data_IF_744148588554
#
_entry.id   IF_744148588554
#
_cell.length_a   1.000
_cell.length_b   1.000
_cell.length_c   1.000
_cell.angle_alpha   90.00
_cell.angle_beta   90.00
_cell.angle_gamma   90.00
#
_symmetry.space_group_name_H-M   'P 1'
#
loop_
_entity.id
_entity.type
_entity.pdbx_description
1 polymer ?
#
# COMPACT_ATOMS: atom_id res chain seq x y z
N UNK A 1 -21.02 -1.11 -24.55
CA UNK A 1 -20.58 -1.36 -23.99
C UNK A 1 -19.99 -0.52 -23.68
N UNK A 2 -20.15 0.43 -22.73
CA UNK A 2 -18.95 1.40 -21.85
C UNK A 2 -18.07 1.14 -21.04
N UNK A 3 -16.88 0.88 -22.24
CA UNK A 3 -15.20 1.34 -20.83
C UNK A 3 -15.79 1.89 -19.66
N UNK A 4 -16.25 1.43 -18.26
CA UNK A 4 -16.12 2.35 -17.52
C UNK A 4 -15.18 3.10 -17.18
N UNK A 5 -15.03 3.72 -16.55
CA UNK A 5 -14.05 5.08 -16.39
C UNK A 5 -13.12 4.50 -15.26
N UNK A 6 -12.97 3.22 -14.72
CA UNK A 6 -12.54 2.27 -13.64
C UNK A 6 -11.34 1.81 -14.09
N UNK A 7 -10.88 1.70 -15.46
CA UNK A 7 -10.10 1.25 -16.14
C UNK A 7 -9.50 2.11 -16.44
N UNK A 8 -9.10 3.08 -16.32
CA UNK A 8 -8.36 4.27 -16.98
C UNK A 8 -7.31 4.33 -15.72
N UNK A 9 -6.83 3.89 -14.49
CA UNK A 9 -5.94 3.62 -14.02
C UNK A 9 -5.54 2.34 -13.87
N UNK A 10 -5.63 1.22 -14.36
CA UNK A 10 -5.28 0.13 -14.13
C UNK A 10 -3.46 0.09 -14.91
N UNK A 11 -2.76 -0.45 -14.03
CA UNK A 11 -1.16 -0.66 -14.30
C UNK A 11 -0.89 -1.50 -16.22
N UNK A 12 -0.41 -0.74 -17.04
CA UNK A 12 -0.29 -1.52 -18.16
C UNK A 12 1.38 -2.09 -17.89
N UNK A 13 1.80 -2.47 -17.61
CA UNK A 13 3.59 -2.91 -17.46
C UNK A 13 4.37 -2.57 -17.98
N UNK A 14 4.07 -2.78 -19.62
CA UNK A 14 4.73 -1.97 -20.84
C UNK A 14 4.83 -0.97 -21.03
N UNK A 15 4.29 -0.18 -20.13
CA UNK A 15 3.94 1.26 -19.98
C UNK A 15 5.09 1.58 -18.90
N UNK A 16 5.45 0.86 -18.48
CA UNK A 16 6.31 1.15 -17.09
C UNK A 16 7.61 1.66 -17.04
N UNK A 17 8.11 2.56 -16.45
CA UNK A 17 9.44 2.63 -16.03
C UNK A 17 10.25 2.34 -14.71
N UNK A 18 11.36 1.93 -14.50
CA UNK A 18 11.83 2.21 -13.46
C UNK A 18 11.72 3.20 -12.42
N UNK A 19 11.21 3.42 -11.19
CA UNK A 19 11.35 4.45 -10.12
C UNK A 19 12.83 4.16 -9.37
N UNK A 20 12.11 3.20 -8.60
CA UNK A 20 13.53 2.42 -7.30
C UNK A 20 14.01 1.30 -7.76
N UNK A 21 15.20 1.14 -7.52
CA UNK A 21 15.70 -0.44 -7.90
C UNK A 21 15.49 -1.26 -6.37
N UNK A 22 15.31 -2.13 -6.53
CA UNK A 22 15.44 -3.20 -5.48
C UNK A 22 17.02 -3.00 -4.80
N UNK A 23 17.22 -3.62 -3.64
CA UNK A 23 18.59 -3.05 -2.75
C UNK A 23 19.66 -4.46 -3.05
N UNK A 24 19.06 -5.10 -3.83
CA UNK A 24 19.87 -6.31 -4.41
C UNK A 24 19.15 -7.40 -5.66
N UNK A 25 19.59 -7.94 -5.65
CA UNK A 25 19.18 -8.78 -7.33
C UNK A 25 18.81 -10.51 -6.42
N UNK A 26 17.22 -10.74 -7.28
CA UNK A 26 16.76 -12.00 -7.10
C UNK A 26 15.51 -12.03 -5.75
N UNK A 27 15.36 -13.19 -5.59
CA UNK A 27 14.06 -13.24 -4.54
C UNK A 27 14.57 -12.27 -3.60
N UNK A 28 12.99 -12.55 -2.70
CA UNK A 28 12.93 -11.11 -1.54
C UNK A 28 13.91 -9.95 -1.50
N UNK A 29 14.89 -9.29 -2.73
CA UNK A 29 15.16 -7.82 -2.79
C UNK A 29 14.05 -7.20 -3.03
N UNK A 30 13.48 -6.27 -2.38
CA UNK A 30 12.24 -5.35 -2.40
C UNK A 30 12.63 -4.38 -2.42
N UNK A 31 12.23 -2.99 -3.44
CA UNK A 31 11.94 -2.08 -2.89
C UNK A 31 10.41 -1.80 -3.44
N UNK A 32 9.29 -1.39 -2.72
CA UNK A 32 7.75 -1.68 -3.21
C UNK A 32 7.03 -0.88 -2.01
N UNK A 33 6.09 -1.35 -1.72
CA UNK A 33 4.70 -0.54 -1.26
C UNK A 33 4.58 0.80 -1.10
N UNK A 34 4.73 1.68 -2.51
CA UNK A 34 4.49 2.68 -3.02
C UNK A 34 3.67 4.07 -1.81
N UNK A 35 4.01 4.84 -1.36
CA UNK A 35 2.76 6.16 -0.96
C UNK A 35 3.29 7.37 -1.23
N UNK A 36 2.63 7.68 -2.79
CA UNK A 36 3.31 9.23 -3.35
C UNK A 36 2.28 10.37 -2.78
N UNK A 37 2.90 11.55 -3.13
CA UNK A 37 2.23 12.22 -2.64
C UNK A 37 2.68 13.73 -3.63
N UNK A 38 1.70 14.24 -4.13
CA UNK A 38 2.35 15.60 -4.98
C UNK A 38 2.38 16.90 -4.03
N UNK A 39 3.73 17.43 -4.44
CA UNK A 39 4.43 18.23 -3.56
C UNK A 39 4.21 19.87 -4.70
N UNK A 40 4.24 21.29 -4.25
CA UNK A 40 4.01 22.41 -5.28
C UNK A 40 5.64 21.94 -6.76
N UNK A 41 6.36 21.63 -6.41
CA UNK A 41 7.40 21.21 -7.46
C UNK A 41 7.89 19.87 -7.90
N UNK A 42 7.43 18.78 -7.34
CA UNK A 42 7.61 17.99 -7.66
C UNK A 42 6.91 16.60 -7.03
N UNK A 43 7.37 15.42 -6.68
CA UNK A 43 6.75 14.16 -5.76
C UNK A 43 7.23 13.90 -4.54
N UNK A 44 6.73 13.55 -3.57
CA UNK A 44 7.54 12.96 -2.31
C UNK A 44 6.83 11.62 -2.61
N UNK A 45 8.08 10.57 -2.70
CA UNK A 45 7.73 9.08 -2.29
C UNK A 45 8.28 8.12 -0.97
N UNK A 46 7.60 7.72 -0.43
CA UNK A 46 7.51 6.90 0.75
C UNK A 46 7.53 5.52 0.25
N UNK A 47 8.29 4.54 0.08
CA UNK A 47 8.65 3.40 0.14
C UNK A 47 9.38 2.26 0.95
N UNK A 48 9.27 1.55 1.31
CA UNK A 48 9.61 0.15 1.75
C UNK A 48 10.91 -0.47 1.05
N UNK A 49 11.46 -0.58 1.90
CA UNK A 49 13.10 -1.44 1.21
C UNK A 49 13.16 -2.80 2.13
N UNK A 50 13.42 -3.84 1.44
CA UNK A 50 13.49 -5.31 2.11
C UNK A 50 14.68 -6.32 1.60
N UNK A 51 15.19 -6.59 2.09
CA UNK A 51 16.01 -8.06 1.73
C UNK A 51 15.24 -9.23 2.27
N UNK A 52 15.64 -10.80 1.90
CA UNK A 52 14.94 -11.50 1.88
C UNK A 52 14.99 -12.44 3.95
N UNK A 53 13.93 -13.02 3.62
CA UNK A 53 13.87 -13.23 5.37
C UNK A 53 15.01 -13.16 6.33
N UNK A 54 16.00 -14.26 5.98
CA UNK A 54 16.96 -14.47 6.35
C UNK A 54 18.13 -13.07 6.42
N UNK A 55 18.08 -12.65 5.82
CA UNK A 55 18.45 -11.31 5.44
C UNK A 55 18.37 -10.05 6.35
N UNK A 56 16.85 -10.23 7.12
CA UNK A 56 16.09 -8.64 7.55
C UNK A 56 15.24 -8.36 7.38
N UNK A 57 14.56 -8.70 6.10
CA UNK A 57 13.30 -8.43 5.97
C UNK A 57 13.02 -7.13 5.53
N UNK A 58 11.71 -6.05 5.48
CA UNK A 58 11.81 -5.18 5.75
C UNK A 58 12.70 -4.48 6.93
N UNK A 59 13.79 -3.90 6.12
CA UNK A 59 14.88 -3.33 7.15
C UNK A 59 14.84 -2.03 7.33
N UNK A 60 14.22 -1.26 6.44
CA UNK A 60 13.63 0.50 5.96
C UNK A 60 12.43 0.93 5.21
N UNK A 61 12.20 2.15 5.89
CA UNK A 61 11.02 2.73 4.87
C UNK A 61 12.06 4.03 4.79
N UNK A 62 12.19 4.29 3.30
CA UNK A 62 12.88 5.42 2.78
C UNK A 62 11.56 6.87 2.21
N UNK A 63 12.03 7.67 1.83
CA UNK A 63 11.29 9.14 1.60
C UNK A 63 12.20 9.67 0.63
N UNK A 64 12.16 9.77 -0.84
CA UNK A 64 12.85 10.04 -1.87
C UNK A 64 11.97 11.31 -2.32
N UNK A 65 12.37 12.39 -3.26
CA UNK A 65 11.93 13.27 -3.72
C UNK A 65 12.13 12.95 -5.41
N UNK A 66 11.24 13.37 -6.01
CA UNK A 66 11.37 14.01 -8.00
C UNK A 66 10.96 14.74 -8.21
N UNK A 67 11.25 15.90 -9.09
CA UNK A 67 10.45 16.82 -9.75
C UNK A 67 9.38 16.70 -10.48
N UNK A 68 10.12 15.25 -11.59
CA UNK A 68 9.46 15.02 -12.74
C UNK A 68 8.20 13.63 -11.97
N UNK A 69 8.76 13.13 -10.84
CA UNK A 69 7.80 11.71 -10.38
C UNK A 69 8.75 10.81 -10.92
N UNK A 70 9.49 10.71 -11.30
CA UNK A 70 10.29 9.10 -12.20
C UNK A 70 11.35 9.47 -11.77
N UNK A 71 12.21 10.43 -11.84
CA UNK A 71 13.64 10.54 -11.23
C UNK A 71 14.45 10.81 -10.18
N UNK A 72 13.75 9.68 -9.22
CA UNK A 72 14.23 10.15 -7.83
C UNK A 72 15.26 9.59 -7.87
N UNK A 73 16.25 10.86 -6.95
CA UNK A 73 17.66 11.02 -6.47
C UNK A 73 17.73 10.07 -4.93
N UNK A 74 18.53 10.10 -4.15
CA UNK A 74 18.48 10.04 -2.77
C UNK A 74 17.48 10.05 -2.28
N UNK A 75 17.53 9.10 -1.02
CA UNK A 75 16.51 9.77 0.11
C UNK A 75 16.87 10.98 0.11
N UNK A 76 15.86 11.43 1.54
CA UNK A 76 15.76 12.84 1.67
C UNK A 76 15.89 12.06 3.54
N UNK A 77 14.91 11.43 3.38
CA UNK A 77 14.71 10.67 4.90
C UNK A 77 14.75 8.93 4.66
N UNK A 78 15.43 8.19 6.31
CA UNK A 78 15.69 6.71 5.89
C UNK A 78 15.53 6.42 7.34
N UNK A 79 14.35 5.58 7.23
CA UNK A 79 13.83 5.32 9.08
C UNK A 79 13.98 3.72 8.57
N UNK A 80 14.82 3.41 9.77
CA UNK A 80 14.98 1.50 9.80
C UNK A 80 14.47 0.86 10.81
N UNK A 81 13.88 -0.34 10.55
CA UNK A 81 13.55 -0.88 12.01
C UNK A 81 14.41 -1.19 13.09
N UNK A 82 15.94 -0.55 13.13
CA UNK A 82 16.43 -0.61 14.43
C UNK A 82 16.16 0.88 15.30
N UNK A 83 15.96 1.63 14.72
CA UNK A 83 15.67 3.07 15.15
C UNK A 83 13.97 2.65 15.44
N UNK A 84 13.28 1.97 14.85
CA UNK A 84 11.49 1.53 15.24
C UNK A 84 11.51 0.89 16.45
N UNK A 85 12.87 -0.05 16.51
CA UNK A 85 12.41 -0.85 17.80
C UNK A 85 11.72 -2.34 17.28
N UNK A 86 11.52 -2.34 15.94
CA UNK A 86 10.55 -3.51 15.67
C UNK A 86 11.33 -4.55 14.73
N UNK A 87 10.64 -6.03 14.59
CA UNK A 87 11.38 -6.54 13.46
C UNK A 87 11.19 -6.24 11.86
N UNK A 88 10.11 -6.15 11.51
CA UNK A 88 10.17 -5.21 9.80
C UNK A 88 9.03 -4.17 9.95
N UNK A 89 9.48 -3.66 8.82
CA UNK A 89 8.17 -2.36 8.23
C UNK A 89 7.81 -3.01 7.12
N UNK A 90 7.07 -2.40 6.49
CA UNK A 90 6.01 -2.46 5.48
C UNK A 90 5.67 -1.22 4.84
N UNK A 91 4.32 -1.25 3.98
CA UNK A 91 4.14 0.02 3.19
C UNK A 91 3.76 1.08 4.27
N UNK A 92 4.71 2.23 4.03
CA UNK A 92 4.20 3.52 4.77
C UNK A 92 3.10 3.89 3.93
N UNK A 93 2.63 4.81 4.81
CA UNK A 93 1.25 5.74 4.11
C UNK A 93 1.94 7.29 4.47
N UNK A 94 2.37 8.08 3.57
CA UNK A 94 2.93 9.44 3.53
C UNK A 94 1.70 10.25 3.25
N UNK A 95 1.14 11.16 3.94
CA UNK A 95 0.11 12.31 4.32
C UNK A 95 0.40 13.72 4.19
N UNK A 96 -0.20 14.72 3.46
CA UNK A 96 0.06 16.39 3.60
C UNK A 96 -1.03 16.37 4.29
N UNK A 97 -0.68 16.89 5.19
CA UNK A 97 -2.06 17.41 6.00
C UNK A 97 -2.45 18.75 5.44
N UNK A 98 -3.42 19.51 5.86
CA UNK A 98 -4.15 20.38 5.49
C UNK A 98 -3.29 21.87 6.18
N UNK A 99 -2.86 21.60 7.07
CA UNK A 99 -1.95 22.97 7.75
C UNK A 99 -0.68 23.07 6.92
N UNK A 100 -0.05 22.10 5.86
CA UNK A 100 0.70 22.26 5.16
C UNK A 100 2.05 21.14 5.55
N UNK A 101 1.77 20.57 7.17
CA UNK A 101 2.76 19.86 7.57
C UNK A 101 2.49 18.09 7.01
N UNK A 102 3.39 17.54 7.21
CA UNK A 102 3.49 15.92 6.85
C UNK A 102 2.96 15.03 8.21
N UNK A 103 2.99 14.00 7.88
CA UNK A 103 2.13 12.71 8.59
C UNK A 103 2.82 11.40 7.79
N UNK A 104 3.26 10.73 8.28
CA UNK A 104 3.98 9.15 8.06
C UNK A 104 3.92 7.94 9.10
N UNK A 105 2.84 7.14 8.61
CA UNK A 105 1.87 6.15 8.88
C UNK A 105 2.98 5.07 8.87
N UNK A 106 3.39 3.98 9.97
CA UNK A 106 4.41 3.18 9.81
C UNK A 106 3.88 1.75 10.19
N UNK A 107 3.54 1.03 9.32
CA UNK A 107 3.54 -0.70 9.61
C UNK A 107 4.70 -1.08 9.94
N UNK A 108 4.19 -1.59 11.53
CA UNK A 108 5.62 -2.15 12.15
C UNK A 108 5.09 -3.63 12.60
N UNK A 109 5.96 -4.81 12.47
CA UNK A 109 5.65 -6.11 12.94
C UNK A 109 6.42 -5.83 14.40
N UNK A 110 5.78 -6.56 15.08
CA UNK A 110 5.95 -7.14 16.40
C UNK A 110 6.82 -7.94 16.72
N UNK A 111 8.27 -8.22 17.22
CA UNK A 111 9.10 -8.83 17.04
C UNK A 111 8.90 -10.48 18.12
N UNK A 112 9.10 -11.41 17.71
CA UNK A 112 8.89 -12.94 17.76
C UNK A 112 7.46 -13.05 17.48
N UNK A 113 6.59 -12.47 16.69
CA UNK A 113 4.90 -12.63 16.35
C UNK A 113 4.77 -12.53 15.47
N UNK A 114 3.84 -12.58 15.15
CA UNK A 114 3.07 -12.69 13.47
C UNK A 114 2.55 -10.94 13.79
N UNK A 115 2.18 -10.53 14.48
CA UNK A 115 1.66 -9.46 15.01
C UNK A 115 1.91 -7.90 14.15
N UNK A 116 0.84 -7.40 13.30
CA UNK A 116 1.52 -5.87 13.18
C UNK A 116 0.71 -4.83 13.93
N UNK A 117 1.02 -3.81 13.72
CA UNK A 117 0.83 -2.10 14.33
C UNK A 117 0.97 -0.96 13.12
N UNK A 118 0.17 0.08 13.48
CA UNK A 118 0.48 0.79 12.91
C UNK A 118 1.00 2.21 13.77
N UNK A 119 2.04 3.29 13.42
CA UNK A 119 2.64 3.95 14.56
C UNK A 119 2.82 5.19 13.75
N UNK A 120 2.58 6.20 14.23
CA UNK A 120 2.48 7.57 13.23
C UNK A 120 3.76 8.76 14.01
N UNK A 121 4.32 9.59 12.84
CA UNK A 121 4.93 10.38 13.24
C UNK A 121 4.56 11.45 12.33
N UNK A 122 4.81 12.95 13.15
CA UNK A 122 4.74 14.08 12.14
C UNK A 122 5.89 15.10 12.00
N UNK A 123 5.84 16.17 10.91
CA UNK A 123 6.84 16.73 10.43
C UNK A 123 6.61 18.07 9.79
N UNK A 124 7.05 18.90 9.88
CA UNK A 124 6.87 20.10 9.07
C UNK A 124 7.65 19.63 7.20
N UNK A 125 8.97 18.84 7.28
CA UNK A 125 8.69 18.55 6.20
C UNK A 125 9.45 17.41 6.14
N UNK A 126 9.06 16.17 5.14
CA UNK A 126 9.39 15.28 4.78
C UNK A 126 10.68 14.32 5.32
N UNK A 127 11.59 15.20 5.07
CA UNK A 127 13.31 15.12 5.83
C UNK A 127 13.37 15.25 7.52
N UNK A 128 12.04 15.65 7.77
CA UNK A 128 12.30 15.83 9.57
C UNK A 128 11.67 15.24 10.63
N UNK A 129 11.27 14.10 9.78
CA UNK A 129 10.29 13.34 10.41
C UNK A 129 11.27 12.19 11.48
N UNK A 130 10.61 12.65 12.91
CA UNK A 130 11.58 12.13 14.24
C UNK A 130 10.71 10.83 14.78
N UNK A 131 11.08 9.88 14.38
CA UNK A 131 10.88 8.48 15.16
C UNK A 131 10.70 8.46 16.36
N UNK A 132 11.19 9.04 17.44
CA UNK A 132 11.09 9.23 18.72
C UNK A 132 9.56 9.84 19.29
N UNK A 133 9.04 10.36 18.39
CA UNK A 133 7.71 11.31 18.60
C UNK A 133 6.49 10.61 18.18
N UNK A 134 6.96 9.39 17.55
CA UNK A 134 6.02 8.24 17.59
C UNK A 134 4.95 8.39 17.97
N UNK A 135 3.28 7.64 17.95
CA UNK A 135 2.69 7.28 18.74
C UNK A 135 1.86 5.45 17.90
N UNK A 136 1.38 4.75 18.73
CA UNK A 136 0.12 3.71 18.19
C UNK A 136 -1.07 3.99 18.32
N UNK A 137 -1.33 4.94 16.23
CA UNK A 137 -2.36 4.52 16.35
C UNK A 137 -3.53 3.47 15.58
N UNK A 138 -2.79 2.59 15.70
CA UNK A 138 -3.72 1.29 15.65
C UNK A 138 -2.61 0.11 15.83
N UNK A 139 -2.91 -0.68 16.76
CA UNK A 139 -2.56 -1.24 18.01
C UNK A 139 -2.77 -2.77 17.23
N UNK A 140 -3.81 -3.03 16.63
CA UNK A 140 -4.25 -4.03 16.63
C UNK A 140 -4.67 -5.05 17.86
N UNK A 141 -4.37 -6.57 18.13
CA UNK A 141 -4.84 -6.96 19.00
C UNK A 141 -3.83 -8.45 18.54
N UNK A 142 -2.47 -8.71 19.59
CA UNK A 142 -1.70 -9.31 19.27
C UNK A 142 -2.27 -10.86 19.67
N UNK A 143 -3.23 -11.43 19.96
CA UNK A 143 -3.94 -12.66 19.81
C UNK A 143 -4.97 -12.76 18.67
N UNK A 144 -5.49 -11.95 18.21
CA UNK A 144 -6.93 -11.33 17.34
C UNK A 144 -6.75 -11.08 16.04
N UNK A 145 -6.01 -10.27 15.66
CA UNK A 145 -5.61 -9.63 14.54
C UNK A 145 -4.11 -8.77 14.43
N UNK A 146 -3.67 -8.55 13.26
CA UNK A 146 -2.10 -7.32 13.26
C UNK A 146 -3.10 -6.65 11.95
N UNK A 147 -2.65 -5.55 11.83
CA UNK A 147 -3.43 -4.43 11.18
C UNK A 147 -2.13 -3.55 10.87
N UNK A 148 -2.43 -3.47 9.30
CA UNK A 148 -0.95 -3.13 8.64
C UNK A 148 -1.47 -2.46 7.22
N UNK A 149 -0.17 -1.76 6.80
CA UNK A 149 -0.77 -1.59 5.45
C UNK A 149 -1.71 -0.62 5.16
N UNK A 150 -2.04 0.93 6.00
CA UNK A 150 -3.14 1.40 5.90
C UNK A 150 -3.22 2.51 4.24
N UNK A 151 -4.09 2.47 3.85
CA UNK A 151 -4.20 3.35 2.90
C UNK A 151 -5.34 4.91 3.35
N UNK A 152 -4.53 5.68 3.23
CA UNK A 152 -5.50 6.87 4.04
C UNK A 152 -5.85 8.33 2.88
N UNK A 153 -7.06 8.72 3.14
CA UNK A 153 -7.28 9.84 2.19
C UNK A 153 -8.12 10.57 3.18
N UNK A 154 -7.99 12.17 2.75
CA UNK A 154 -9.14 13.38 3.52
C UNK A 154 -9.91 13.68 1.98
N UNK A 155 -11.38 13.14 2.51
CA UNK A 155 -12.16 13.25 1.23
C UNK A 155 -13.72 14.15 2.06
N UNK A 156 -14.42 15.12 1.30
CA UNK A 156 -15.66 15.56 2.78
C UNK A 156 -15.28 16.29 3.94
N UNK A 157 -13.62 16.44 4.18
CA UNK A 157 -13.66 17.55 5.66
C UNK A 157 -13.30 15.93 6.58
N UNK A 158 -13.52 14.54 6.21
CA UNK A 158 -13.31 13.21 7.05
C UNK A 158 -12.11 12.70 6.45
N UNK A 159 -11.16 12.05 7.59
CA UNK A 159 -10.16 11.36 7.20
C UNK A 159 -11.09 10.12 6.82
N UNK A 160 -10.26 8.65 5.96
CA UNK A 160 -10.97 7.47 5.64
C UNK A 160 -10.00 6.70 5.23
N UNK A 161 -10.06 5.82 5.95
CA UNK A 161 -8.68 4.63 6.14
C UNK A 161 -9.44 3.20 5.77
N UNK A 162 -8.48 2.73 4.48
CA UNK A 162 -8.85 0.88 4.26
C UNK A 162 -7.63 0.65 4.73
N UNK A 163 -7.53 -0.20 6.12
CA UNK A 163 -6.31 -1.17 6.40
C UNK A 163 -6.30 -2.74 6.14
N UNK A 164 -5.59 -3.30 5.84
CA UNK A 164 -5.28 -4.65 5.87
C UNK A 164 -5.42 -5.55 7.22
N UNK A 165 -6.03 -6.42 7.58
CA UNK A 165 -6.26 -7.19 8.65
C UNK A 165 -5.80 -8.19 8.34
N UNK A 166 -4.96 -8.85 8.91
CA UNK A 166 -4.91 -10.38 9.74
C UNK A 166 -4.89 -11.31 10.60
N UNK A 167 -5.64 -11.99 10.51
CA UNK A 167 -6.72 -12.52 11.73
C UNK A 167 -5.18 -13.57 12.07
N UNK A 168 -5.26 -13.62 13.70
CA UNK A 168 -4.23 -14.15 14.77
C UNK A 168 -4.40 -15.26 15.30
N UNK A 169 -6.00 -15.50 16.02
CA UNK A 169 -6.68 -16.93 15.86
C UNK A 169 -6.32 -18.05 15.73
N UNK A 170 -6.51 -18.22 14.67
CA UNK A 170 -5.86 -19.65 13.88
C UNK A 170 -4.91 -18.94 12.95
N UNK A 171 -3.50 -20.18 13.70
CA UNK A 171 -2.06 -19.89 13.18
C UNK A 171 -2.05 -20.23 11.89
N UNK A 172 -2.85 -21.29 10.97
CA UNK A 172 -3.00 -21.52 9.56
C UNK A 172 -3.98 -20.40 8.57
N UNK A 173 -4.50 -19.99 9.54
CA UNK A 173 -5.24 -18.65 9.04
C UNK A 173 -5.21 -17.45 8.71
N UNK A 174 -3.66 -16.97 9.39
CA UNK A 174 -2.74 -15.87 9.39
C UNK A 174 -2.42 -15.20 8.20
N UNK A 175 -2.54 -15.70 7.01
CA UNK A 175 -2.11 -15.46 6.03
C UNK A 175 -3.39 -14.90 4.73
N UNK A 176 -4.83 -15.01 5.25
CA UNK A 176 -6.04 -15.31 5.05
C UNK A 176 -6.01 -13.78 5.20
N UNK A 177 -5.71 -12.12 4.47
CA UNK A 177 -5.60 -10.68 4.30
C UNK A 177 -7.68 -10.27 4.27
N UNK A 178 -7.76 -9.15 5.28
CA UNK A 178 -9.19 -8.65 4.75
C UNK A 178 -8.93 -6.91 4.44
N UNK A 179 -9.76 -6.19 3.97
CA UNK A 179 -9.18 -4.82 4.49
C UNK A 179 -10.36 -4.48 5.02
N UNK A 180 -10.39 -3.85 6.05
CA UNK A 180 -11.35 -3.35 7.07
C UNK A 180 -11.51 -1.57 6.21
N UNK A 181 -12.51 -0.92 6.74
CA UNK A 181 -12.37 0.35 6.66
C UNK A 181 -12.90 1.65 7.99
N UNK A 182 -12.35 2.19 8.02
CA UNK A 182 -12.14 3.13 9.37
C UNK A 182 -12.96 4.71 8.96
N UNK A 183 -13.10 5.67 9.60
CA UNK A 183 -12.93 6.63 9.72
C UNK A 183 -12.52 7.67 10.56
N UNK A 184 -12.37 8.99 10.43
CA UNK A 184 -11.47 9.71 11.67
C UNK A 184 -11.74 11.29 11.41
N UNK A 185 -11.87 11.88 12.36
CA UNK A 185 -11.95 13.21 12.34
C UNK A 185 -10.77 14.30 12.16
N UNK A 186 -9.54 13.51 12.58
CA UNK A 186 -7.99 14.41 12.80
C UNK A 186 -7.58 13.03 12.28
N UNK A 187 -7.16 11.96 11.57
CA UNK A 187 -6.20 11.58 11.10
C UNK A 187 -5.79 10.01 12.43
N UNK A 188 -6.29 10.77 13.65
CA UNK A 188 -5.27 10.24 14.55
C UNK A 188 -6.43 8.91 15.39
N UNK A 189 -7.56 9.39 15.71
CA UNK A 189 -8.56 8.66 16.59
C UNK A 189 -9.19 7.99 15.31
N UNK A 190 -8.97 6.73 15.12
CA UNK A 190 -10.13 5.81 14.10
C UNK A 190 -11.35 4.91 14.81
N UNK A 191 -12.41 5.30 13.82
CA UNK A 191 -13.35 4.51 14.45
C UNK A 191 -13.93 3.38 13.25
N UNK A 192 -13.76 1.96 13.27
CA UNK A 192 -13.79 1.13 12.28
C UNK A 192 -15.23 0.79 12.34
N UNK A 193 -15.32 1.00 11.22
CA UNK A 193 -17.15 0.59 10.17
C UNK A 193 -17.07 -0.62 9.89
N UNK A 194 -16.05 -1.81 9.74
CA UNK A 194 -16.38 -3.08 9.68
C UNK A 194 -15.44 -3.02 8.05
N UNK A 195 -15.95 -4.75 7.78
CA UNK A 195 -14.91 -5.33 6.59
C UNK A 195 -15.38 -4.46 4.91
N UNK A 196 -14.69 -3.99 4.73
CA UNK A 196 -14.88 -3.50 3.52
C UNK A 196 -14.45 -4.45 2.10
N UNK A 197 -14.13 -5.23 2.36
CA UNK A 197 -13.24 -6.42 1.33
C UNK A 197 -13.15 -7.89 1.67
N UNK A 198 -13.51 -8.14 1.43
CA UNK A 198 -12.94 -10.11 1.38
C UNK A 198 -12.17 -10.81 0.36
N UNK A 199 -11.84 -11.53 0.64
CA UNK A 199 -11.59 -12.90 -0.78
C UNK A 199 -12.64 -13.35 -1.04
N UNK A 200 -12.65 -13.93 -2.05
CA UNK A 200 -13.77 -14.50 -3.04
C UNK A 200 -13.78 -15.79 -2.67
N UNK A 201 -14.43 -16.78 -2.11
CA UNK A 201 -14.64 -18.43 -2.38
C UNK A 201 -14.27 -18.93 -3.86
N UNK A 202 -13.54 -19.98 -4.09
CA UNK A 202 -12.92 -20.44 -5.40
C UNK A 202 -12.58 -19.09 -6.52
N UNK A 203 -12.06 -17.65 -6.61
CA UNK A 203 -11.62 -17.14 -7.06
C UNK A 203 -10.38 -16.95 -6.91
N UNK A 204 -10.11 -16.20 -7.49
CA UNK A 204 -8.41 -15.62 -7.78
C UNK A 204 -7.69 -14.42 -6.85
N UNK A 205 -8.76 -14.54 -6.05
CA UNK A 205 -8.50 -13.53 -4.95
C UNK A 205 -9.06 -13.94 -3.51
N UNK A 206 -9.13 -15.67 -3.59
CA UNK A 206 -9.96 -16.07 -2.82
C UNK A 206 -9.41 -15.88 -1.17
N UNK A 207 -7.87 -16.22 -1.27
CA UNK A 207 -7.12 -16.10 0.20
C UNK A 207 -6.39 -14.69 0.79
N UNK A 208 -6.92 -13.53 -0.08
CA UNK A 208 -6.73 -12.26 0.59
C UNK A 208 -7.33 -10.96 -0.48
N UNK A 209 -7.13 -9.88 0.11
CA UNK A 209 -7.57 -9.11 -0.51
C UNK A 209 -7.19 -7.68 0.56
N UNK A 210 -6.52 -6.63 -0.05
CA UNK A 210 -5.68 -5.64 0.33
C UNK A 210 -5.90 -4.28 -0.39
N UNK A 211 -6.91 -3.55 -0.29
CA UNK A 211 -6.77 -2.00 -0.82
C UNK A 211 -5.37 -1.55 -0.67
N UNK A 212 -5.03 -1.37 -2.13
CA UNK A 212 -4.11 -0.71 -2.33
C UNK A 212 -3.99 1.12 -2.75
N UNK A 213 -5.39 1.45 -3.30
CA UNK A 213 -5.39 2.49 -3.70
C UNK A 213 -7.09 2.92 -4.28
N UNK A 214 -7.41 4.25 -3.40
CA UNK A 214 -9.03 4.49 -3.70
C UNK A 214 -8.89 5.65 -4.29
N UNK A 215 -9.85 5.61 -5.23
CA UNK A 215 -10.67 7.05 -6.02
C UNK A 215 -12.24 6.83 -5.66
N UNK A 216 -12.50 8.97 -5.32
CA UNK A 216 -13.91 8.93 -4.80
C UNK A 216 -14.30 9.63 -6.22
N UNK A 217 -15.47 9.07 -6.89
CA UNK A 217 -16.03 10.12 -7.50
C UNK A 217 -17.25 10.41 -7.48
N UNK A 218 -17.81 11.50 -7.16
CA UNK A 218 -18.58 12.23 -5.98
C UNK A 218 -19.32 10.95 -5.31
N UNK A 219 -19.99 10.17 -5.56
CA UNK A 219 -20.37 9.55 -4.65
C UNK A 219 -19.97 8.13 -4.51
N UNK A 220 -19.23 7.70 -6.00
CA UNK A 220 -18.30 6.55 -6.12
C UNK A 220 -17.35 6.67 -5.65
N UNK A 221 -16.58 5.17 -5.18
CA UNK A 221 -15.74 4.62 -4.69
C UNK A 221 -15.46 3.60 -5.69
N UNK A 222 -13.68 3.72 -6.34
CA UNK A 222 -13.05 3.19 -7.21
C UNK A 222 -12.28 2.58 -5.76
N UNK A 223 -12.03 1.52 -5.89
CA UNK A 223 -10.59 0.56 -5.10
C UNK A 223 -10.00 -0.23 -5.85
N UNK A 224 -8.63 -0.20 -5.90
CA UNK A 224 -7.78 -0.92 -6.62
C UNK A 224 -7.23 -1.32 -5.52
N UNK A 225 -7.28 -2.97 -5.52
CA UNK A 225 -6.74 -4.09 -4.26
C UNK A 225 -5.74 -5.09 -4.91
N UNK A 226 -5.28 -5.55 -3.90
CA UNK A 226 -4.05 -6.53 -4.16
C UNK A 226 -4.81 -7.83 -3.92
N UNK A 227 -4.75 -8.94 -4.34
CA UNK A 227 -5.27 -10.00 -4.60
C UNK A 227 -4.74 -11.55 -4.37
N UNK A 228 -4.80 -13.05 -3.78
CA UNK A 228 -4.37 -13.71 -4.36
C UNK A 228 -5.21 -15.44 -3.52
N UNK A 229 -4.93 -16.40 -4.51
CA UNK A 229 -5.88 -17.45 -4.57
C UNK A 229 -5.33 -18.29 -3.17
N UNK A 230 -3.99 -18.11 -3.10
CA UNK A 230 -3.51 -19.36 -1.95
C UNK A 230 -2.03 -18.75 -1.35
N UNK A 231 -1.98 -19.32 0.11
CA UNK A 231 -0.59 -18.76 0.76
C UNK A 231 0.52 -19.32 -0.40
N UNK A 232 0.76 -19.97 -1.18
CA UNK A 232 1.73 -20.08 -2.05
C UNK A 232 1.92 -19.01 -3.17
N UNK A 233 1.04 -18.02 -3.08
CA UNK A 233 1.24 -16.60 -4.32
C UNK A 233 1.58 -15.79 -3.13
N UNK A 234 2.12 -15.88 -1.78
CA UNK A 234 1.95 -14.39 -0.58
C UNK A 234 3.22 -14.04 -1.53
N UNK A 235 3.44 -13.09 -1.87
CA UNK A 235 4.50 -11.65 -2.16
C UNK A 235 4.02 -11.79 -3.80
N UNK A 236 3.11 -12.30 -3.99
CA UNK A 236 2.78 -12.68 -5.96
C UNK A 236 1.76 -11.91 -6.07
N UNK A 237 1.17 -11.31 -4.98
CA UNK A 237 -0.43 -10.61 -5.15
C UNK A 237 -0.29 -9.88 -6.65
N UNK A 238 -1.44 -9.50 -6.93
CA UNK A 238 -1.85 -9.13 -8.04
C UNK A 238 -3.37 -8.21 -8.18
N UNK A 239 -3.02 -7.14 -9.18
CA UNK A 239 -3.84 -6.35 -8.90
C UNK A 239 -5.28 -6.74 -9.52
N UNK A 240 -6.50 -6.00 -8.48
CA UNK A 240 -8.15 -6.45 -9.09
C UNK A 240 -8.62 -5.19 -8.44
N UNK A 241 -10.42 -4.64 -9.33
CA UNK A 241 -10.89 -3.72 -9.01
C UNK A 241 -11.75 -3.69 -8.27
N UNK A 242 -12.36 -3.10 -7.26
CA UNK A 242 -13.48 -2.69 -6.75
C UNK A 242 -14.28 -1.75 -6.53
N UNK A 243 -15.75 -1.55 -6.30
CA UNK A 243 -16.43 -0.40 -6.84
C UNK A 243 -17.43 -0.56 -5.46
N UNK A 244 -17.53 0.77 -5.21
CA UNK A 244 -18.86 0.61 -4.69
C UNK A 244 -19.63 2.09 -4.34
N UNK A 245 -20.95 2.65 -4.01
CA UNK A 245 -21.46 4.11 -3.64
C UNK A 245 -21.25 3.91 -1.95
N UNK A 246 -20.64 3.20 -1.06
CA UNK A 246 -20.18 3.20 0.63
C UNK A 246 -18.86 2.47 0.87
N UNK A 247 -17.76 3.22 1.39
CA UNK A 247 -16.68 2.95 1.29
C UNK A 247 -16.34 1.99 2.21
N UNK A 248 -17.27 1.14 3.09
CA UNK A 248 -17.41 0.11 3.48
C UNK A 248 -17.83 -1.66 2.96
N UNK A 249 -18.48 -0.74 1.90
CA UNK A 249 -19.36 -2.00 1.05
C UNK A 249 -18.25 -1.63 -0.58
N UNK A 250 -17.52 -2.36 -0.75
CA UNK A 250 -16.51 -2.66 -2.04
C UNK A 250 -16.73 -4.31 -2.38
N UNK A 251 -17.22 -3.91 -3.92
CA UNK A 251 -17.50 -5.02 -5.06
C UNK A 251 -16.46 -5.47 -5.75
N UNK A 252 -16.14 -6.33 -5.65
CA UNK A 252 -14.83 -6.63 -7.00
C UNK A 252 -16.00 -6.55 -8.33
N UNK A 253 -14.84 -5.86 -9.13
CA UNK A 253 -15.50 -6.20 -10.66
C UNK A 253 -15.44 -7.37 -11.56
N UNK A 254 -14.70 -8.16 -11.44
CA UNK A 254 -13.97 -8.76 -12.47
C UNK A 254 -15.05 -10.54 -12.28
N UNK A 255 -15.33 -11.10 -13.40
CA UNK A 255 -16.51 -12.00 -12.90
C UNK A 255 -15.98 -12.84 -12.79
N UNK A 256 -17.02 -13.74 -12.08
CA UNK A 256 -16.93 -15.55 -11.69
C UNK A 256 -15.59 -16.12 -12.72
N UNK A 257 -14.80 -16.69 -12.20
CA UNK A 257 -13.89 -16.96 -13.16
C UNK A 257 -12.63 -16.58 -13.39
N UNK A 258 -12.96 -15.30 -13.95
CA UNK A 258 -12.05 -14.13 -14.32
C UNK A 258 -10.68 -13.78 -13.76
N UNK A 259 -9.17 -13.62 -13.95
CA UNK A 259 -8.47 -13.21 -13.39
C UNK A 259 -8.30 -11.86 -13.01
N UNK A 260 -7.12 -11.49 -12.28
CA UNK A 260 -6.91 -9.93 -11.87
C UNK A 260 -6.79 -9.42 -13.05
N UNK A 261 -7.45 -7.80 -12.70
CA UNK A 261 -7.20 -6.52 -13.55
C UNK A 261 -5.89 -6.27 -14.82
N UNK A 262 -4.55 -6.85 -13.48
CA UNK A 262 -3.38 -6.31 -14.02
C UNK A 262 -2.06 -7.53 -13.15
N UNK A 263 -1.19 -7.65 -14.00
CA UNK A 263 -0.25 -8.40 -13.45
C UNK A 263 1.20 -8.30 -14.10
N UNK A 264 1.94 -7.98 -13.03
CA UNK A 264 3.64 -8.65 -14.30
C UNK A 264 3.60 -9.73 -15.03
N UNK A 265 4.38 -9.01 -16.22
CA UNK A 265 4.90 -10.42 -17.37
C UNK A 265 5.63 -11.01 -16.78
N UNK A 266 6.17 -11.26 -15.56
CA UNK A 266 7.35 -12.36 -15.04
C UNK A 266 6.67 -12.73 -13.43
N UNK A 267 7.21 -13.99 -13.57
CA UNK A 267 7.52 -15.35 -12.55
C UNK A 267 6.09 -15.46 -12.34
N UNK A 268 5.86 -15.48 -10.95
CA UNK A 268 4.43 -15.57 -10.27
C UNK A 268 2.96 -14.16 -10.77
N UNK A 269 3.85 -13.33 -11.42
CA UNK A 269 2.79 -12.20 -11.60
C UNK A 269 2.63 -11.05 -10.84
N UNK A 270 3.19 -10.65 -9.90
CA UNK A 270 2.94 -9.75 -8.85
C UNK A 270 3.47 -8.87 -9.30
N UNK A 271 2.13 -7.67 -8.74
CA UNK A 271 2.07 -6.75 -9.52
C UNK A 271 1.03 -5.73 -8.31
N UNK A 272 1.77 -5.38 -7.29
CA UNK A 272 0.52 -4.55 -5.87
C UNK A 272 1.28 -3.24 -5.44
N UNK A 273 0.57 -2.99 -4.16
CA UNK A 273 0.60 -1.92 -3.85
C UNK A 273 0.32 -0.70 -4.67
N UNK A 274 -0.19 -0.57 -5.50
CA UNK A 274 -0.75 0.35 -6.53
C UNK A 274 -1.18 1.66 -5.43
N UNK A 275 -0.37 3.19 -6.29
CA UNK A 275 -0.61 4.03 -5.82
C UNK A 275 -0.89 5.12 -6.88
N UNK A 276 -1.50 6.24 -6.43
CA UNK A 276 -2.33 7.06 -7.71
C UNK A 276 -1.92 8.29 -6.99
N UNK A 277 -1.34 9.25 -7.19
CA UNK A 277 -1.41 10.82 -7.42
C UNK A 277 -1.66 11.59 -8.71
N UNK A 278 -2.62 12.38 -8.66
CA UNK A 278 -2.65 13.50 -9.45
C UNK A 278 -2.08 14.46 -9.50
N UNK A 279 -1.74 14.96 -10.91
CA UNK A 279 -0.91 15.97 -11.04
C UNK A 279 -1.20 16.98 -11.87
N UNK A 280 -0.70 18.27 -11.69
CA UNK A 280 -0.65 19.32 -12.64
C UNK A 280 -1.70 18.92 -14.38
N UNK A 281 -2.78 18.95 -14.40
CA UNK A 281 -3.06 19.36 -16.18
C UNK A 281 -4.17 17.83 -16.22
N UNK A 282 -4.31 17.54 -15.26
CA UNK A 282 -5.17 16.38 -15.27
C UNK A 282 -5.05 15.21 -15.45
N UNK A 283 -3.80 15.17 -15.73
CA UNK A 283 -3.11 13.68 -15.26
C UNK A 283 -2.70 12.77 -14.02
N UNK A 284 -3.13 11.49 -13.98
CA UNK A 284 -2.42 10.99 -12.99
C UNK A 284 -1.05 9.98 -13.31
N UNK A 285 -0.91 10.03 -11.97
CA UNK A 285 0.61 9.12 -12.25
C UNK A 285 0.71 7.76 -11.34
N UNK A 286 0.74 6.73 -11.91
CA UNK A 286 1.03 5.63 -10.56
C UNK A 286 2.28 5.26 -10.80
N UNK A 287 2.39 4.82 -9.49
CA UNK A 287 3.67 3.93 -8.66
C UNK A 287 2.92 2.25 -8.08
N UNK A 288 4.00 1.55 -8.47
CA UNK A 288 3.75 -0.17 -7.68
C UNK A 288 4.25 -0.93 -7.60
N UNK A 289 4.39 -1.72 -7.08
CA UNK A 289 5.74 -3.02 -6.91
C UNK A 289 5.59 -3.95 -7.70
N UNK A 290 6.53 -4.12 -8.63
CA UNK A 290 6.17 -5.06 -9.64
C UNK A 290 7.67 -6.19 -9.45
N UNK A 291 7.37 -7.38 -9.57
CA UNK A 291 8.31 -8.47 -9.65
C UNK A 291 8.44 -8.64 -11.20
N UNK A 292 10.27 -8.20 -11.04
CA UNK A 292 11.20 -8.11 -12.01
C UNK A 292 11.79 -9.78 -12.75
N UNK A 293 11.95 -9.99 -13.80
CA UNK A 293 12.74 -11.20 -14.36
C UNK A 293 13.56 -11.90 -13.64
N UNK A 294 14.30 -11.67 -12.65
CA UNK A 294 14.92 -12.24 -11.65
C UNK A 294 14.75 -13.05 -10.18
N UNK A 295 13.00 -11.85 -9.74
CA UNK A 295 12.50 -12.54 -9.33
C UNK A 295 12.48 -11.50 -7.75
N UNK A 296 13.84 -10.41 -8.31
CA UNK A 296 13.45 -8.99 -7.30
C UNK A 296 12.29 -8.58 -7.59
N UNK A 297 11.29 -7.57 -6.82
CA UNK A 297 10.64 -6.53 -6.84
C UNK A 297 11.00 -5.20 -7.01
N UNK A 298 10.64 -4.16 -7.96
CA UNK A 298 11.12 -2.93 -8.26
C UNK A 298 10.03 -1.99 -8.06
N UNK A 299 10.28 -1.10 -7.60
CA UNK A 299 9.44 -0.01 -7.80
C UNK A 299 9.17 0.80 -9.46
N UNK A 300 8.01 0.71 -9.84
CA UNK A 300 7.60 0.95 -11.40
C UNK A 300 6.86 2.26 -11.74
N UNK A 301 7.06 2.75 -12.30
CA UNK A 301 5.78 4.55 -12.44
C UNK A 301 5.83 4.06 -13.60
N UNK A 302 4.49 4.77 -13.98
CA UNK A 302 3.65 5.13 -15.42
C UNK A 302 2.73 6.51 -15.16
N UNK A 303 2.20 6.82 -16.05
CA UNK A 303 1.34 8.17 -16.58
C UNK A 303 0.31 8.17 -17.06
N UNK A 304 -0.54 8.33 -16.83
CA UNK A 304 -2.22 8.27 -17.28
C UNK A 304 -2.69 9.48 -17.69
#
# INVERSE_FOLDING_TARGET
MENSDNDAFLPRPGDAVLAIVPPGSGPGYWAGGPSAVAADDGVYLAYRLRRPLGAGRGYAVAIAFARDGVNFGAPVAVITKEEMGTESLERPELVRLPDGRWRLYLSCATAGTKHWRVEVTEAGTPAEFDVRRREVVLPGDVTKRAVKDPVIQRHDGKWHMWATIHPLADPLETDQMTTEYATSPDGLDWIWQGTALSGRPGEWDSRGTRVAAVRFDGHSVTAYYDGRASAAENYEERTGVAVGTDPVALIATSAPGAGPAASSPYRGGGLRYLDLVDLPGGRTRLYYEMTQPDGSHALVTELR
#
